data_IF_373777278338
#
_entry.id   IF_373777278338
#
_cell.length_a   1.000
_cell.length_b   1.000
_cell.length_c   1.000
_cell.angle_alpha   90.00
_cell.angle_beta   90.00
_cell.angle_gamma   90.00
#
_symmetry.space_group_name_H-M   'P 1'
#
loop_
_entity.id
_entity.type
_entity.pdbx_description
1 polymer ?
#
# COMPACT_ATOMS: atom_id res chain seq x y z
N UNK A 1 55.45 7.08 43.69
CA UNK A 1 54.89 5.83 43.22
C UNK A 1 54.23 6.43 42.10
N UNK A 2 55.68 6.12 41.07
CA UNK A 2 55.56 5.83 39.57
C UNK A 2 54.99 5.18 38.91
N UNK A 3 54.69 4.59 38.68
CA UNK A 3 54.44 2.65 37.99
C UNK A 3 52.75 3.02 36.91
N UNK A 4 53.11 2.86 35.69
CA UNK A 4 52.01 2.54 34.80
C UNK A 4 51.54 3.06 33.93
N UNK A 5 51.69 4.63 33.60
CA UNK A 5 51.04 5.35 32.36
C UNK A 5 51.33 4.88 30.88
N UNK A 6 52.97 4.20 30.57
CA UNK A 6 53.38 3.20 29.67
C UNK A 6 52.86 2.38 29.04
N UNK A 7 51.87 1.23 30.15
CA UNK A 7 51.24 0.32 29.93
C UNK A 7 50.14 0.25 29.13
N UNK A 8 49.10 1.52 29.43
CA UNK A 8 47.87 1.62 28.78
C UNK A 8 47.89 2.28 27.71
N UNK A 9 48.96 2.97 27.08
CA UNK A 9 49.05 3.24 25.99
C UNK A 9 49.31 2.37 24.85
N UNK A 10 49.96 1.16 25.09
CA UNK A 10 50.71 0.31 24.38
C UNK A 10 49.26 -0.20 23.84
N UNK A 11 48.37 -1.18 24.62
CA UNK A 11 47.35 -1.54 25.20
C UNK A 11 46.29 -0.93 23.73
N UNK A 12 46.30 0.40 24.12
CA UNK A 12 45.34 1.20 23.41
C UNK A 12 45.67 1.68 21.80
N UNK A 13 46.92 1.56 21.63
CA UNK A 13 47.22 1.17 20.09
C UNK A 13 47.27 -0.34 19.41
N UNK A 14 47.03 -0.76 20.25
CA UNK A 14 46.91 -2.87 19.82
C UNK A 14 45.30 -2.56 19.65
N UNK A 15 44.84 -1.67 20.20
CA UNK A 15 43.22 -2.22 19.97
C UNK A 15 42.89 -1.66 18.84
N UNK A 16 43.64 -0.50 18.37
CA UNK A 16 43.02 0.66 17.40
C UNK A 16 43.65 -0.32 16.00
N UNK A 17 44.26 -0.69 16.00
CA UNK A 17 45.23 -1.41 14.67
C UNK A 17 44.17 -2.77 13.91
N UNK A 18 42.97 -3.72 15.53
CA UNK A 18 42.64 -4.57 14.68
C UNK A 18 41.04 -4.24 14.38
N UNK A 19 40.86 -2.82 14.32
CA UNK A 19 39.38 -2.55 14.04
C UNK A 19 39.48 -1.81 13.06
N UNK A 20 40.35 -1.91 12.16
CA UNK A 20 40.44 -1.70 10.62
C UNK A 20 40.22 -2.64 9.14
N UNK A 21 39.79 -4.07 10.13
CA UNK A 21 39.50 -4.90 9.47
C UNK A 21 38.43 -6.34 8.93
N UNK A 22 37.65 -5.41 9.48
CA UNK A 22 36.25 -5.78 9.72
C UNK A 22 35.16 -4.66 8.81
N UNK A 23 35.39 -3.84 8.13
CA UNK A 23 34.17 -3.15 7.35
C UNK A 23 33.43 -4.98 6.46
N UNK A 24 32.41 -4.54 6.67
CA UNK A 24 31.70 -6.07 6.10
C UNK A 24 31.67 -5.13 4.45
N UNK A 25 32.27 -6.09 3.48
CA UNK A 25 31.97 -6.13 2.51
C UNK A 25 30.50 -5.85 2.13
N UNK A 26 29.86 -4.78 2.07
CA UNK A 26 28.61 -4.94 1.69
C UNK A 26 28.94 -5.08 -0.08
N UNK A 27 28.84 -6.65 -0.02
CA UNK A 27 28.15 -7.35 -1.16
C UNK A 27 27.21 -6.20 -2.07
N UNK A 28 26.90 -5.77 -2.79
CA UNK A 28 26.33 -5.18 -3.88
C UNK A 28 25.41 -6.39 -4.17
N UNK A 29 24.28 -6.51 -3.97
CA UNK A 29 23.30 -7.70 -4.06
C UNK A 29 23.07 -7.29 -5.45
N UNK A 30 24.04 -7.90 -6.43
CA UNK A 30 23.91 -7.99 -7.87
C UNK A 30 22.57 -8.38 -8.01
N UNK A 31 21.87 -8.01 -8.65
CA UNK A 31 20.38 -8.28 -9.35
C UNK A 31 21.16 -8.92 -10.20
N UNK A 32 20.84 -10.03 -10.83
CA UNK A 32 21.06 -11.51 -11.31
C UNK A 32 20.60 -10.53 -12.59
N UNK A 33 21.57 -9.90 -13.42
CA UNK A 33 21.94 -10.47 -14.43
C UNK A 33 20.97 -10.99 -15.96
N UNK A 34 19.40 -10.93 -15.71
CA UNK A 34 19.12 -11.71 -16.64
C UNK A 34 18.06 -12.54 -16.67
N UNK A 35 16.91 -12.06 -15.57
CA UNK A 35 15.58 -12.46 -15.79
C UNK A 35 15.27 -11.29 -17.06
N UNK A 36 14.85 -11.84 -18.05
CA UNK A 36 14.45 -11.45 -19.38
C UNK A 36 13.04 -10.19 -18.99
N UNK A 37 12.84 -8.99 -18.89
CA UNK A 37 11.70 -8.33 -18.31
C UNK A 37 10.24 -8.74 -18.94
N UNK A 38 9.32 -9.24 -18.19
CA UNK A 38 8.20 -10.14 -18.77
C UNK A 38 7.63 -8.80 -20.08
N UNK A 39 7.09 -9.72 -20.73
CA UNK A 39 6.92 -8.45 -22.19
C UNK A 39 5.33 -9.29 -22.17
N UNK A 40 4.63 -7.88 -22.32
CA UNK A 40 3.23 -8.06 -22.80
C UNK A 40 3.07 -7.09 -23.62
N UNK A 41 2.43 -7.92 -25.14
CA UNK A 41 1.68 -7.06 -26.15
C UNK A 41 0.04 -6.93 -25.91
N UNK A 42 -0.47 -5.63 -26.01
CA UNK A 42 -1.70 -5.24 -26.33
C UNK A 42 -1.68 -5.38 -27.17
N UNK A 43 -2.63 -6.23 -28.49
CA UNK A 43 -2.44 -6.09 -30.13
C UNK A 43 -4.13 -5.62 -30.32
N UNK A 44 -3.63 -4.51 -31.39
CA UNK A 44 -5.17 -4.11 -32.11
C UNK A 44 -6.19 -3.27 -30.84
N UNK A 45 -5.64 -2.33 -29.92
CA UNK A 45 -6.31 -1.98 -28.72
C UNK A 45 -6.66 -0.22 -29.18
N UNK A 46 -7.24 0.70 -29.20
CA UNK A 46 -7.96 1.80 -28.67
C UNK A 46 -7.00 2.12 -27.88
N UNK A 47 -6.37 3.63 -27.70
CA UNK A 47 -5.59 3.88 -26.55
C UNK A 47 -6.37 5.42 -26.85
N UNK A 48 -6.98 5.39 -25.22
CA UNK A 48 -7.89 6.61 -24.40
C UNK A 48 -6.99 7.40 -24.14
N UNK A 49 -6.80 8.96 -24.84
CA UNK A 49 -6.14 10.20 -24.67
C UNK A 49 -7.28 10.89 -23.94
N UNK A 50 -6.79 10.36 -22.57
CA UNK A 50 -7.52 11.02 -21.14
C UNK A 50 -7.25 12.58 -21.25
N UNK A 51 -6.56 13.31 -21.57
CA UNK A 51 -6.23 14.47 -21.75
C UNK A 51 -7.50 15.34 -22.78
N UNK A 52 -7.74 14.62 -24.03
CA UNK A 52 -8.76 14.76 -25.02
C UNK A 52 -9.65 14.44 -24.82
N UNK A 53 -10.09 13.30 -23.79
CA UNK A 53 -11.04 12.66 -23.96
C UNK A 53 -11.75 11.36 -25.40
N UNK A 54 -10.76 11.36 -25.87
CA UNK A 54 -10.60 10.91 -27.50
C UNK A 54 -10.02 9.28 -27.36
N UNK A 55 -10.42 9.05 -28.29
CA UNK A 55 -9.87 7.53 -28.65
C UNK A 55 -9.06 7.27 -29.83
N UNK A 56 -7.62 6.70 -29.96
CA UNK A 56 -6.85 6.36 -31.36
C UNK A 56 -7.59 5.46 -32.17
N UNK A 57 -7.15 6.06 -33.13
CA UNK A 57 -7.17 4.63 -33.97
C UNK A 57 -6.66 3.08 -33.71
N UNK A 58 -7.20 1.93 -33.84
CA UNK A 58 -6.33 0.73 -33.41
C UNK A 58 -4.92 0.80 -33.50
N UNK A 59 -4.26 0.22 -32.57
CA UNK A 59 -2.59 0.54 -31.85
C UNK A 59 -2.28 -0.77 -31.22
N UNK A 60 -0.69 -1.16 -31.58
CA UNK A 60 -0.28 -2.18 -31.00
C UNK A 60 0.66 -1.37 -29.79
N UNK A 61 0.02 -1.99 -28.18
CA UNK A 61 0.98 -1.22 -26.88
C UNK A 61 1.74 -2.75 -26.30
N UNK A 62 3.26 -1.85 -26.43
CA UNK A 62 4.00 -2.93 -25.77
C UNK A 62 4.36 -2.47 -24.06
N UNK A 63 4.18 -3.30 -23.12
CA UNK A 63 4.49 -3.32 -22.23
C UNK A 63 5.97 -4.04 -21.93
N UNK A 64 6.87 -3.81 -21.07
CA UNK A 64 8.33 -4.35 -20.33
C UNK A 64 8.29 -4.29 -18.62
N UNK A 65 7.96 -5.27 -18.40
CA UNK A 65 8.31 -5.44 -16.85
C UNK A 65 6.85 -4.08 -16.48
N UNK A 66 7.02 -3.35 -15.48
CA UNK A 66 5.76 -2.22 -15.17
C UNK A 66 5.36 -1.11 -16.04
N UNK A 67 6.08 -0.78 -17.37
CA UNK A 67 6.37 0.56 -18.20
C UNK A 67 6.04 -0.18 -19.70
N UNK A 68 5.22 1.12 -20.23
CA UNK A 68 4.95 1.11 -21.82
C UNK A 68 6.03 1.37 -22.22
N UNK A 69 6.53 0.62 -23.28
CA UNK A 69 7.51 0.68 -23.46
C UNK A 69 7.37 1.20 -25.39
N UNK A 70 6.50 0.95 -25.68
CA UNK A 70 6.27 1.54 -26.90
C UNK A 70 4.94 1.39 -27.44
N UNK A 71 4.25 2.24 -28.18
CA UNK A 71 2.93 2.34 -28.93
C UNK A 71 2.99 2.63 -30.34
N UNK A 72 2.25 1.53 -31.37
CA UNK A 72 2.03 1.81 -32.67
C UNK A 72 3.51 1.28 -33.35
N UNK A 73 3.87 1.29 -33.92
CA UNK A 73 5.39 0.95 -35.21
C UNK A 73 6.17 0.54 -34.50
N UNK A 74 6.44 1.02 -33.43
CA UNK A 74 7.49 0.53 -32.46
C UNK A 74 7.49 -0.60 -31.25
N UNK A 75 6.03 -1.15 -31.28
CA UNK A 75 5.56 -1.97 -30.83
C UNK A 75 6.07 -3.41 -31.26
N UNK A 76 7.63 -3.72 -30.85
CA UNK A 76 8.28 -5.19 -31.53
C UNK A 76 7.99 -5.93 -30.25
N UNK A 77 7.94 -6.96 -29.83
CA UNK A 77 8.14 -7.90 -28.87
C UNK A 77 8.72 -8.62 -29.05
N UNK A 78 9.45 -9.40 -27.90
CA UNK A 78 10.39 -10.53 -28.32
C UNK A 78 9.21 -11.72 -28.86
N UNK A 79 9.53 -13.11 -28.99
CA UNK A 79 9.27 -14.66 -29.11
C UNK A 79 8.67 -14.44 -28.07
N UNK A 80 9.01 -14.92 -26.77
CA UNK A 80 8.96 -14.80 -25.57
C UNK A 80 6.84 -13.67 -24.97
N UNK A 81 6.67 -13.02 -25.63
CA UNK A 81 5.74 -11.71 -24.80
C UNK A 81 4.53 -12.73 -25.56
N UNK A 82 3.72 -12.39 -24.18
CA UNK A 82 2.59 -12.42 -23.44
C UNK A 82 1.43 -11.85 -24.75
N UNK A 83 0.83 -12.10 -25.48
CA UNK A 83 0.31 -11.66 -26.64
C UNK A 83 -1.33 -11.37 -25.88
N UNK A 84 -2.20 -10.16 -25.76
CA UNK A 84 -3.37 -9.83 -25.39
C UNK A 84 -3.88 -9.12 -26.81
N UNK A 85 -5.04 -10.34 -27.34
CA UNK A 85 -5.80 -9.36 -28.65
C UNK A 85 -6.90 -8.76 -28.58
N UNK A 86 -6.82 -7.66 -28.85
CA UNK A 86 -7.73 -6.49 -28.10
C UNK A 86 -9.07 -6.40 -29.13
N UNK A 87 -8.50 -6.87 -30.09
CA UNK A 87 -9.91 -6.78 -31.15
C UNK A 87 -10.67 -5.14 -31.14
N UNK A 88 -10.16 -4.31 -31.30
CA UNK A 88 -10.42 -2.85 -31.09
C UNK A 88 -10.83 -2.44 -29.99
N UNK A 89 -10.54 -3.05 -28.83
CA UNK A 89 -11.38 -2.69 -27.50
C UNK A 89 -10.53 -1.64 -26.72
N UNK A 90 -10.91 -0.69 -25.66
CA UNK A 90 -10.33 0.41 -25.42
C UNK A 90 -9.14 -0.12 -24.03
N UNK A 91 -7.88 0.56 -24.45
CA UNK A 91 -7.15 0.52 -23.90
C UNK A 91 -7.03 1.79 -22.88
N UNK A 92 -6.96 1.70 -21.61
CA UNK A 92 -7.49 3.32 -20.68
C UNK A 92 -5.93 3.05 -19.47
N UNK A 93 -6.10 4.42 -18.69
CA UNK A 93 -5.28 4.03 -17.41
C UNK A 93 -6.61 3.66 -16.15
N UNK A 94 -6.29 2.80 -15.07
CA UNK A 94 -6.59 2.22 -14.92
C UNK A 94 -6.94 3.28 -14.09
N UNK A 95 -8.61 2.88 -13.15
CA UNK A 95 -9.41 3.50 -12.54
C UNK A 95 -8.98 4.08 -10.64
N UNK A 96 -9.36 5.39 -11.18
CA UNK A 96 -8.71 5.62 -9.48
C UNK A 96 -9.94 5.91 -8.71
N UNK A 97 -10.27 5.76 -7.41
CA UNK A 97 -11.37 5.60 -6.34
C UNK A 97 -10.77 6.99 -5.30
N UNK A 98 -11.34 8.19 -4.95
CA UNK A 98 -10.83 8.85 -4.17
C UNK A 98 -11.37 9.16 -3.04
N UNK A 99 -12.30 7.93 -2.74
CA UNK A 99 -13.26 8.03 -1.57
C UNK A 99 -13.35 6.91 -1.21
N UNK A 100 -12.58 5.87 -0.71
CA UNK A 100 -12.56 4.44 -0.91
C UNK A 100 -12.27 3.84 0.80
N UNK A 101 -12.87 3.12 1.37
CA UNK A 101 -12.73 2.68 2.35
C UNK A 101 -12.74 1.26 2.36
N UNK A 102 -11.14 0.79 2.34
CA UNK A 102 -10.80 -0.77 2.06
C UNK A 102 -11.67 -2.01 3.27
N UNK A 103 -11.54 -1.38 4.02
CA UNK A 103 -12.06 -1.79 5.21
C UNK A 103 -13.81 -2.51 5.14
N UNK A 104 -14.48 -1.30 5.11
CA UNK A 104 -15.61 -1.07 5.40
C UNK A 104 -16.36 -1.50 4.37
N UNK A 105 -15.62 -1.69 3.13
CA UNK A 105 -16.56 -2.20 1.73
C UNK A 105 -16.53 -3.29 1.67
N UNK A 106 -15.37 -4.09 2.48
CA UNK A 106 -14.82 -5.37 2.56
C UNK A 106 -15.70 -6.47 3.86
N UNK A 107 -16.01 -5.12 5.07
CA UNK A 107 -16.50 -5.92 6.65
C UNK A 107 -18.45 -4.96 6.23
N UNK A 108 -19.07 -5.95 6.91
CA UNK A 108 -20.32 -5.53 7.45
C UNK A 108 -19.99 -5.25 8.55
N UNK A 109 -20.96 -4.88 9.44
CA UNK A 109 -21.14 -4.97 10.57
C UNK A 109 -21.33 -6.27 11.44
N UNK A 110 -22.15 -7.18 10.67
CA UNK A 110 -22.46 -8.16 11.05
C UNK A 110 -21.10 -9.20 10.84
N UNK A 111 -20.38 -9.06 10.20
CA UNK A 111 -18.84 -9.74 10.38
C UNK A 111 -17.98 -9.39 11.25
N UNK A 112 -17.66 -8.02 12.05
CA UNK A 112 -17.39 -7.58 12.85
C UNK A 112 -17.54 -7.71 13.97
N UNK A 113 -19.09 -8.20 13.88
CA UNK A 113 -19.63 -8.55 15.52
C UNK A 113 -19.70 -9.92 15.75
N UNK A 114 -19.36 -10.81 14.74
CA UNK A 114 -19.68 -12.37 14.71
C UNK A 114 -19.07 -12.71 15.81
N UNK A 115 -19.54 -13.91 15.96
CA UNK A 115 -19.17 -14.51 17.35
C UNK A 115 -17.31 -15.37 17.04
N UNK A 116 -17.59 -15.70 15.92
CA UNK A 116 -16.21 -15.99 15.40
C UNK A 116 -15.06 -15.29 14.64
N UNK A 117 -15.25 -13.63 14.92
CA UNK A 117 -14.78 -12.53 14.22
C UNK A 117 -13.16 -12.67 14.92
N UNK A 118 -12.30 -13.05 14.23
CA UNK A 118 -10.53 -12.64 14.51
C UNK A 118 -10.21 -12.09 13.67
N UNK A 119 -9.25 -11.34 13.95
CA UNK A 119 -8.20 -10.34 13.26
C UNK A 119 -7.95 -10.96 12.07
N UNK A 120 -7.53 -12.01 11.93
CA UNK A 120 -6.94 -12.68 10.34
C UNK A 120 -8.20 -13.22 9.59
N UNK A 121 -9.03 -13.68 9.90
CA UNK A 121 -10.21 -13.82 8.94
C UNK A 121 -10.54 -12.70 8.57
N UNK A 122 -10.71 -11.26 9.36
CA UNK A 122 -10.90 -10.03 8.83
C UNK A 122 -9.97 -9.31 7.60
N UNK A 123 -8.69 -9.55 8.28
CA UNK A 123 -8.02 -9.32 7.40
C UNK A 123 -7.88 -10.12 5.88
N UNK A 124 -7.84 -11.52 6.15
CA UNK A 124 -8.08 -12.35 4.86
C UNK A 124 -9.08 -11.85 4.02
N UNK A 125 -10.60 -11.65 4.28
CA UNK A 125 -11.93 -10.97 3.91
C UNK A 125 -11.10 -9.06 3.29
N UNK A 126 -10.77 -8.19 3.81
CA UNK A 126 -10.49 -7.23 2.95
C UNK A 126 -9.20 -7.62 1.85
N UNK A 127 -8.60 -8.67 2.36
CA UNK A 127 -7.41 -8.84 0.99
C UNK A 127 -8.39 -9.32 -0.07
N UNK A 128 -9.03 -10.03 0.15
CA UNK A 128 -9.73 -10.59 -1.13
C UNK A 128 -10.37 -9.51 -1.70
N UNK A 129 -11.51 -8.86 -0.94
CA UNK A 129 -11.90 -7.33 -1.28
C UNK A 129 -11.03 -6.40 -2.24
N UNK A 130 -9.69 -6.53 -1.50
CA UNK A 130 -8.83 -5.47 -2.44
C UNK A 130 -8.28 -5.94 -3.64
N UNK A 131 -7.83 -7.39 -3.64
CA UNK A 131 -7.90 -8.41 -5.03
C UNK A 131 -8.72 -8.58 -6.15
N UNK A 132 -10.50 -8.03 -5.63
CA UNK A 132 -11.44 -7.78 -6.50
C UNK A 132 -11.60 -6.56 -6.96
N UNK A 133 -11.36 -5.60 -6.16
CA UNK A 133 -11.33 -3.82 -6.44
C UNK A 133 -10.30 -3.99 -7.58
N UNK A 134 -8.88 -4.08 -7.91
CA UNK A 134 -8.15 -4.27 -8.38
C UNK A 134 -8.80 -4.84 -9.95
N UNK A 135 -9.24 -5.95 -10.01
CA UNK A 135 -9.77 -6.80 -11.07
C UNK A 135 -11.03 -6.02 -11.57
N UNK A 136 -11.84 -4.93 -10.99
CA UNK A 136 -12.70 -4.07 -11.51
C UNK A 136 -12.04 -3.39 -11.88
N UNK A 137 -10.88 -2.70 -12.19
CA UNK A 137 -9.98 -2.04 -12.52
C UNK A 137 -10.22 -0.62 -12.05
N UNK A 138 -9.79 -1.00 -11.28
CA UNK A 138 -9.31 0.35 -10.17
C UNK A 138 -7.84 -0.06 -9.23
N UNK A 139 -7.13 0.73 -10.35
CA UNK A 139 -5.69 0.61 -9.67
C UNK A 139 -5.14 1.21 -8.21
N UNK A 140 -5.98 2.25 -8.57
CA UNK A 140 -5.48 2.99 -7.15
C UNK A 140 -6.59 3.70 -6.44
N UNK A 141 -6.80 3.81 -5.07
CA UNK A 141 -7.61 3.66 -4.50
C UNK A 141 -6.63 5.08 -3.39
N UNK A 142 -7.52 6.38 -2.59
CA UNK A 142 -7.70 7.23 -1.69
C UNK A 142 -8.37 6.50 -0.53
N UNK A 143 -7.85 5.72 0.59
CA UNK A 143 -8.80 4.89 1.57
C UNK A 143 -8.75 6.42 2.51
N UNK A 144 -10.13 6.64 2.82
CA UNK A 144 -10.79 7.50 3.51
C UNK A 144 -10.88 7.26 5.37
N UNK A 145 -10.56 6.25 5.76
CA UNK A 145 -10.49 6.09 7.07
C UNK A 145 -10.49 4.11 6.85
N UNK A 146 -9.76 4.19 8.32
CA UNK A 146 -9.61 2.56 8.60
C UNK A 146 -8.44 1.96 8.80
N UNK A 147 -8.11 0.75 9.45
CA UNK A 147 -6.68 0.22 9.77
C UNK A 147 -6.25 -0.62 8.23
N UNK A 148 -5.63 0.24 7.59
CA UNK A 148 -5.20 -0.22 6.52
C UNK A 148 -3.99 -0.44 6.10
N UNK A 149 -3.14 0.38 6.67
CA UNK A 149 -1.68 -0.49 6.83
C UNK A 149 -1.00 -0.86 6.06
N UNK A 150 -1.01 -2.32 6.87
CA UNK A 150 -0.52 -3.72 6.85
C UNK A 150 -0.79 -4.06 5.73
N UNK A 151 -2.18 -3.90 5.44
CA UNK A 151 -2.58 -4.65 3.84
C UNK A 151 -1.51 -3.77 2.69
N UNK A 152 -1.66 -2.42 2.84
CA UNK A 152 -1.02 -1.36 1.90
C UNK A 152 0.55 -1.66 2.00
N UNK A 153 1.29 -2.14 2.58
CA UNK A 153 2.61 -2.54 2.86
C UNK A 153 2.92 -3.75 2.16
N UNK A 154 1.76 -4.99 2.69
CA UNK A 154 2.11 -5.97 1.83
C UNK A 154 1.77 -6.37 -0.05
N UNK A 155 0.78 -5.48 -0.11
CA UNK A 155 0.27 -5.00 -1.48
C UNK A 155 1.57 -4.13 -2.09
N UNK A 156 2.37 -3.36 -1.47
CA UNK A 156 3.00 -2.17 -1.79
C UNK A 156 4.76 -3.14 -1.88
N UNK A 157 4.81 -4.28 -1.27
CA UNK A 157 5.58 -5.77 -1.08
C UNK A 157 5.62 -6.23 -2.13
N UNK A 158 4.33 -6.27 -3.38
CA UNK A 158 4.02 -7.55 -4.18
C UNK A 158 3.71 -8.75 -3.39
N UNK A 159 3.07 -8.69 -2.11
CA UNK A 159 3.25 -10.28 -1.37
C UNK A 159 1.45 -10.70 -2.00
N UNK A 160 0.85 -9.55 -2.07
CA UNK A 160 -0.41 -10.12 -2.43
C UNK A 160 -1.07 -8.92 -3.55
N UNK A 161 -1.71 -9.41 -4.09
CA UNK A 161 -2.53 -8.40 -5.43
C UNK A 161 -3.71 -7.14 -4.61
N UNK A 162 -3.62 -6.25 -5.37
CA UNK A 162 -4.91 -4.82 -4.62
C UNK A 162 -4.21 -3.48 -5.53
N UNK A 163 -4.89 -2.29 -5.59
CA UNK A 163 -4.71 -1.51 -5.78
C UNK A 163 -3.61 -0.71 -4.84
N UNK A 164 -3.08 0.41 -5.32
CA UNK A 164 -2.03 1.16 -4.33
C UNK A 164 -3.16 1.69 -3.58
N UNK A 165 -2.81 1.98 -2.55
CA UNK A 165 -3.74 2.81 -1.96
C UNK A 165 -3.25 3.89 -0.90
N UNK A 166 -3.62 4.87 -0.89
CA UNK A 166 -3.44 5.99 0.06
C UNK A 166 -4.19 6.20 1.13
N UNK A 167 -3.54 5.61 2.46
CA UNK A 167 -4.85 5.98 3.32
C UNK A 167 -4.14 6.77 4.43
N UNK A 168 -5.66 7.49 4.93
CA UNK A 168 -5.52 8.25 6.09
C UNK A 168 -5.41 7.76 7.34
N UNK A 169 -5.48 6.64 7.18
CA UNK A 169 -5.58 6.04 8.69
C UNK A 169 -7.15 6.06 9.74
N UNK A 170 -7.20 6.41 10.98
CA UNK A 170 -8.24 6.92 11.14
C UNK A 170 -9.01 8.15 11.10
N UNK A 171 -10.52 7.68 10.49
CA UNK A 171 -10.87 9.59 10.30
C UNK A 171 -11.06 10.22 11.59
N UNK A 172 -11.18 11.25 11.72
CA UNK A 172 -11.57 12.18 12.50
C UNK A 172 -13.29 12.69 12.79
N UNK A 173 -14.00 12.75 13.63
CA UNK A 173 -15.36 13.17 13.75
C UNK A 173 -15.69 13.44 15.18
N UNK A 174 -16.79 14.03 15.38
CA UNK A 174 -17.04 14.45 16.85
C UNK A 174 -18.58 13.28 17.34
N UNK A 175 -18.33 13.51 18.49
CA UNK A 175 -19.31 12.51 19.27
C UNK A 175 -20.82 12.73 18.63
N UNK A 176 -21.36 11.71 18.47
CA UNK A 176 -22.30 11.90 17.32
C UNK A 176 -22.24 11.94 16.37
N UNK A 177 -20.65 11.97 15.77
CA UNK A 177 -20.78 12.42 14.06
C UNK A 177 -20.81 11.71 13.39
N UNK A 178 -20.54 11.46 12.03
CA UNK A 178 -20.70 10.04 10.87
C UNK A 178 -19.68 9.23 11.06
N UNK A 179 -18.79 9.65 12.12
CA UNK A 179 -17.73 8.80 11.86
C UNK A 179 -17.59 8.45 13.45
N UNK A 180 -18.75 8.69 14.22
CA UNK A 180 -18.94 8.16 15.40
C UNK A 180 -19.43 6.54 15.57
N UNK A 181 -18.72 5.58 15.35
CA UNK A 181 -18.74 4.24 15.07
C UNK A 181 -19.13 3.50 16.25
N UNK A 182 -19.48 3.60 17.37
CA UNK A 182 -19.74 3.47 18.80
C UNK A 182 -20.93 2.55 18.60
N UNK A 183 -21.08 1.72 19.78
CA UNK A 183 -22.29 0.39 19.69
C UNK A 183 -23.21 0.96 20.86
N UNK A 184 -24.32 0.75 20.68
CA UNK A 184 -25.39 1.46 21.75
C UNK A 184 -25.32 1.59 23.04
N UNK A 185 -24.37 0.49 23.79
CA UNK A 185 -23.61 -0.13 24.86
C UNK A 185 -22.42 0.65 25.28
N UNK A 186 -22.19 1.43 24.32
CA UNK A 186 -20.56 1.65 24.59
C UNK A 186 -20.81 3.48 24.89
N UNK A 187 -20.12 3.50 25.67
CA UNK A 187 -20.02 5.20 26.28
C UNK A 187 -18.77 6.05 25.62
N UNK A 188 -19.73 7.06 25.98
CA UNK A 188 -18.00 8.23 25.20
C UNK A 188 -17.13 7.89 26.36
N UNK A 189 -15.84 7.91 25.68
CA UNK A 189 -14.52 8.16 26.46
C UNK A 189 -14.28 9.21 26.68
N UNK A 190 -15.27 10.26 26.60
CA UNK A 190 -14.20 11.46 28.01
C UNK A 190 -15.35 11.54 28.95
N UNK A 191 -16.07 10.72 29.02
CA UNK A 191 -16.90 10.72 30.10
C UNK A 191 -16.40 9.66 31.24
N UNK A 192 -15.86 8.19 30.33
CA UNK A 192 -16.01 7.03 30.94
C UNK A 192 -14.62 6.48 30.99
N UNK A 193 -13.10 7.28 30.01
CA UNK A 193 -12.29 7.05 29.85
C UNK A 193 -11.81 6.22 29.16
N UNK A 194 -12.86 5.25 28.32
CA UNK A 194 -12.62 4.01 27.60
C UNK A 194 -12.41 4.21 26.30
N UNK A 195 -11.77 4.30 24.87
CA UNK A 195 -11.74 3.72 23.64
C UNK A 195 -12.96 3.10 23.83
N UNK A 196 -14.11 3.10 22.58
CA UNK A 196 -15.05 2.44 21.96
C UNK A 196 -14.28 1.46 21.27
N UNK A 197 -14.43 0.00 20.53
CA UNK A 197 -13.85 -0.67 20.07
C UNK A 197 -13.92 -0.32 18.50
N UNK A 198 -14.30 0.72 17.80
CA UNK A 198 -14.00 1.44 16.86
C UNK A 198 -12.41 2.21 16.65
N UNK A 199 -12.17 2.94 17.66
CA UNK A 199 -11.29 3.95 18.40
C UNK A 199 -9.92 2.65 18.76
N UNK A 200 -10.15 2.15 19.14
CA UNK A 200 -9.12 0.64 19.47
C UNK A 200 -8.71 -0.09 18.09
N UNK A 201 -9.55 -0.44 17.34
CA UNK A 201 -9.35 -0.73 16.31
C UNK A 201 -8.81 0.52 15.12
N UNK A 202 -8.41 1.26 15.45
CA UNK A 202 -7.59 2.16 14.62
C UNK A 202 -9.06 3.02 13.26
N UNK A 203 -9.94 2.47 13.56
CA UNK A 203 -11.30 3.39 12.48
C UNK A 203 -11.47 4.78 12.37
N UNK A 204 -11.54 4.43 14.00
CA UNK A 204 -12.15 6.33 14.32
C UNK A 204 -11.38 7.51 15.09
N UNK A 205 -11.14 7.98 14.91
CA UNK A 205 -11.06 9.11 16.47
C UNK A 205 -11.76 10.00 16.65
N UNK A 206 -12.05 9.85 17.84
CA UNK A 206 -13.44 10.97 18.22
C UNK A 206 -13.07 12.08 19.07
N UNK A 207 -13.35 13.07 18.33
CA UNK A 207 -12.15 14.78 18.62
C UNK A 207 -13.89 15.60 18.96
N UNK A 208 -13.83 15.94 20.33
CA UNK A 208 -14.58 17.03 20.58
C UNK A 208 -13.77 18.67 20.70
N UNK A 209 -13.82 19.41 19.81
CA UNK A 209 -13.67 20.88 19.85
C UNK A 209 -11.71 20.76 19.45
N UNK A 210 -11.52 21.85 19.81
CA UNK A 210 -10.04 22.35 19.22
C UNK A 210 -9.37 21.79 19.15
N UNK A 211 -8.71 21.82 20.33
CA UNK A 211 -7.42 20.99 21.03
C UNK A 211 -7.50 19.25 20.62
N UNK A 212 -8.62 18.49 20.77
CA UNK A 212 -8.90 17.08 20.48
C UNK A 212 -8.55 16.84 19.07
N UNK A 213 -9.09 17.88 18.01
CA UNK A 213 -8.86 17.42 16.77
C UNK A 213 -7.82 18.16 16.19
N UNK A 214 -6.81 19.24 16.57
CA UNK A 214 -5.26 19.21 16.31
C UNK A 214 -4.57 18.59 17.13
N UNK A 215 -4.71 17.59 18.17
CA UNK A 215 -4.24 16.12 18.12
C UNK A 215 -4.20 15.27 17.44
N UNK A 216 -5.81 14.97 17.22
CA UNK A 216 -5.99 14.10 16.35
C UNK A 216 -5.29 13.89 14.96
N UNK A 217 -5.35 15.10 14.27
CA UNK A 217 -4.22 15.48 13.29
C UNK A 217 -2.93 15.47 13.37
N UNK A 218 -2.15 15.62 14.00
CA UNK A 218 -0.72 15.16 14.31
C UNK A 218 -0.41 13.43 14.69
#
# INVERSE_FOLDING_TARGET
MQINMMSKMNLMRRCAMALLLLLPAFAHAQVPAGEAEAELLFREVRVLDTARGTLGAPTDVLVRGNRIAAIGDGARPTASARVIEGHGRTLMPGLIDVHWHSTFTALSQADLLAPDASPEKLAATVATESARTLLRGFTSVRDAGGPIFELKAAIDAGKMPGPRIWPSGAFVSQTSGHGDLRQPHERSRRFFGKPSMAEEMGATFIADGRDEVLTAVR
#
